data_IF_563649643395
#
_entry.id   IF_563649643395
#
_cell.length_a   1.000
_cell.length_b   1.000
_cell.length_c   1.000
_cell.angle_alpha   90.00
_cell.angle_beta   90.00
_cell.angle_gamma   90.00
#
_symmetry.space_group_name_H-M   'P 1'
#
loop_
_entity.id
_entity.type
_entity.pdbx_description
1 polymer ?
#
# COMPACT_ATOMS: atom_id res chain seq x y z
N UNK A 1 5.29 -9.52 -11.59
CA UNK A 1 4.54 -9.91 -10.09
C UNK A 1 4.33 -9.30 -9.83
N UNK A 2 2.28 -9.88 -9.11
CA UNK A 2 1.46 -8.78 -8.61
C UNK A 2 1.93 -8.89 -6.71
N UNK A 3 1.38 -7.27 -6.32
CA UNK A 3 1.48 -7.01 -5.03
C UNK A 3 0.42 -6.53 -4.67
N UNK A 4 -0.34 -7.30 -4.03
CA UNK A 4 -1.45 -7.39 -3.05
C UNK A 4 -1.25 -6.22 -1.78
N UNK A 5 -1.83 -4.59 -1.79
CA UNK A 5 -1.31 -3.75 -0.81
C UNK A 5 -2.31 -4.16 0.45
N UNK A 6 -3.39 -4.81 0.17
CA UNK A 6 -4.37 -4.70 1.41
C UNK A 6 -5.14 -5.91 0.83
N UNK A 7 -4.55 -7.13 1.95
CA UNK A 7 -5.82 -7.90 2.26
C UNK A 7 -6.00 -8.07 3.88
N UNK A 8 -6.97 -8.89 4.53
CA UNK A 8 -7.24 -8.89 5.97
C UNK A 8 -7.57 -10.55 6.26
N UNK A 9 -7.26 -10.83 6.86
CA UNK A 9 -7.61 -12.13 7.58
C UNK A 9 -8.34 -11.75 9.26
N UNK A 10 -9.82 -12.19 9.37
CA UNK A 10 -9.90 -12.74 11.20
C UNK A 10 -10.55 -13.63 11.69
N UNK A 11 -10.38 -13.93 13.04
CA UNK A 11 -11.00 -15.31 13.14
C UNK A 11 -12.57 -15.38 13.29
N UNK A 12 -13.09 -13.97 13.69
CA UNK A 12 -14.58 -13.25 13.60
C UNK A 12 -15.24 -12.24 13.07
N UNK A 13 -16.25 -11.65 12.63
CA UNK A 13 -15.96 -10.47 12.26
C UNK A 13 -16.52 -9.20 13.55
N UNK A 14 -16.66 -10.21 15.18
CA UNK A 14 -17.11 -9.21 16.16
C UNK A 14 -15.58 -9.01 16.16
N UNK A 15 -14.54 -9.18 15.62
CA UNK A 15 -13.19 -8.34 15.91
C UNK A 15 -12.80 -6.83 14.75
N UNK A 16 -14.18 -6.82 14.52
CA UNK A 16 -14.57 -5.20 13.95
C UNK A 16 -15.36 -4.46 14.45
N UNK A 17 -15.98 -5.00 15.69
CA UNK A 17 -16.72 -4.26 16.36
C UNK A 17 -18.09 -4.69 15.81
N UNK A 18 -19.44 -4.54 17.15
CA UNK A 18 -20.71 -5.04 16.51
C UNK A 18 -21.36 -4.51 15.72
N UNK A 19 -21.49 -3.41 15.22
CA UNK A 19 -22.01 -3.22 13.62
C UNK A 19 -21.49 -3.52 12.83
N UNK A 20 -20.08 -3.71 12.48
CA UNK A 20 -20.00 -4.46 11.02
C UNK A 20 -19.70 -5.67 11.45
N UNK A 21 -19.75 -6.79 11.93
CA UNK A 21 -19.96 -7.52 12.11
C UNK A 21 -21.71 -7.85 11.87
N UNK A 22 -22.43 -7.00 12.41
CA UNK A 22 -24.13 -7.27 11.97
C UNK A 22 -24.21 -6.86 10.27
N UNK A 23 -23.23 -5.90 9.81
CA UNK A 23 -23.62 -5.67 8.49
C UNK A 23 -23.05 -6.74 7.67
N UNK A 24 -21.54 -7.24 8.13
CA UNK A 24 -21.06 -8.74 7.63
C UNK A 24 -22.34 -9.95 7.18
N UNK A 25 -22.52 -9.90 8.42
CA UNK A 25 -23.66 -11.47 8.57
C UNK A 25 -25.28 -11.31 8.05
N UNK A 26 -25.64 -9.82 7.59
CA UNK A 26 -26.90 -9.22 7.11
C UNK A 26 -26.52 -9.54 5.52
N UNK A 27 -25.22 -9.65 4.78
CA UNK A 27 -24.92 -9.80 4.07
C UNK A 27 -25.87 -9.23 2.93
N UNK A 28 -26.03 -7.70 3.45
CA UNK A 28 -26.46 -6.58 2.41
C UNK A 28 -25.65 -6.71 1.16
N UNK A 29 -24.44 -6.85 0.89
CA UNK A 29 -23.64 -7.25 -0.38
C UNK A 29 -23.64 -8.43 -1.13
N UNK A 30 -23.37 -9.40 -0.22
CA UNK A 30 -23.25 -10.64 -1.08
C UNK A 30 -24.05 -12.17 -0.32
N UNK A 31 -24.73 -12.40 -1.06
CA UNK A 31 -25.46 -13.55 -0.28
C UNK A 31 -24.21 -14.80 -0.41
N UNK A 32 -24.11 -15.96 0.80
CA UNK A 32 -23.50 -16.64 1.01
C UNK A 32 -22.21 -16.46 2.10
N UNK A 33 -22.50 -15.28 2.81
CA UNK A 33 -21.29 -14.84 3.87
C UNK A 33 -19.62 -14.69 3.37
N UNK A 34 -19.10 -14.02 3.79
CA UNK A 34 -17.33 -14.12 3.79
C UNK A 34 -16.53 -14.48 4.50
N UNK A 35 -15.94 -15.66 3.44
CA UNK A 35 -15.00 -16.79 4.20
C UNK A 35 -13.71 -15.94 4.20
N UNK A 36 -13.53 -15.47 5.47
CA UNK A 36 -12.56 -15.08 6.11
C UNK A 36 -11.40 -15.18 6.85
N UNK A 37 -11.66 -16.39 6.55
CA UNK A 37 -10.48 -17.86 7.05
C UNK A 37 -8.95 -17.75 6.61
N UNK A 38 -8.24 -18.20 7.80
CA UNK A 38 -6.58 -17.85 6.99
C UNK A 38 -6.57 -19.07 6.02
N UNK A 39 -7.45 -20.05 6.13
CA UNK A 39 -7.17 -20.81 4.73
C UNK A 39 -8.29 -19.98 3.55
N UNK A 40 -8.88 -19.59 3.74
CA UNK A 40 -9.30 -18.66 2.09
C UNK A 40 -9.00 -17.57 1.98
N UNK A 41 -7.80 -16.86 2.74
CA UNK A 41 -6.69 -15.94 2.43
C UNK A 41 -5.87 -16.52 2.11
N UNK A 42 -5.16 -17.67 2.18
CA UNK A 42 -4.07 -18.47 1.60
C UNK A 42 -4.66 -18.84 0.07
N UNK A 43 -5.87 -18.97 0.00
CA UNK A 43 -6.09 -19.60 -1.72
C UNK A 43 -6.04 -18.37 -2.45
N UNK A 44 -6.92 -17.49 -1.92
CA UNK A 44 -6.93 -16.49 -2.55
C UNK A 44 -5.94 -15.76 -2.81
N UNK A 45 -4.83 -15.63 -2.69
CA UNK A 45 -4.03 -14.87 -2.25
C UNK A 45 -2.87 -15.81 -3.91
N UNK A 46 -2.87 -16.90 -4.14
CA UNK A 46 -2.41 -17.82 -4.67
C UNK A 46 -1.86 -17.21 -6.33
N UNK A 47 -2.18 -16.05 -6.60
CA UNK A 47 -2.50 -15.48 -7.69
C UNK A 47 -1.24 -13.96 -7.57
N UNK A 48 -1.38 -14.00 -6.25
CA UNK A 48 -0.35 -12.56 -5.43
C UNK A 48 0.93 -13.16 -5.64
N UNK A 49 1.92 -12.03 -5.77
CA UNK A 49 3.50 -12.29 -5.67
C UNK A 49 3.62 -12.15 -3.76
N UNK A 50 3.08 -11.08 -3.81
CA UNK A 50 3.41 -10.42 -2.12
C UNK A 50 1.78 -10.11 -1.84
N UNK A 51 1.63 -10.04 -0.80
CA UNK A 51 0.12 -9.68 -0.05
C UNK A 51 0.67 -9.03 1.37
N UNK A 52 -0.07 -7.52 1.47
CA UNK A 52 0.18 -7.38 2.98
C UNK A 52 -1.24 -7.38 3.66
N UNK A 53 -1.02 -7.44 4.91
CA UNK A 53 -2.15 -8.40 5.51
C UNK A 53 -2.45 -7.44 7.08
N UNK A 54 -3.69 -6.85 7.05
CA UNK A 54 -3.73 -5.77 7.89
C UNK A 54 -4.47 -5.95 9.35
N UNK A 55 -3.91 -5.45 10.14
CA UNK A 55 -4.58 -5.74 11.26
C UNK A 55 -5.18 -4.11 11.68
N UNK A 56 -6.29 -4.02 12.50
CA UNK A 56 -7.11 -3.56 12.84
C UNK A 56 -7.59 -2.74 14.45
N UNK A 57 -7.90 -2.08 15.12
CA UNK A 57 -7.79 -1.66 16.45
C UNK A 57 -8.84 -0.15 16.39
N UNK A 58 -9.61 -0.27 17.22
CA UNK A 58 -10.64 0.78 17.05
C UNK A 58 -11.23 1.04 18.82
N UNK A 59 -11.01 1.51 19.44
CA UNK A 59 -11.57 2.09 20.60
C UNK A 59 -13.32 2.29 20.97
N UNK A 60 -13.19 3.22 20.01
CA UNK A 60 -14.71 3.84 19.65
C UNK A 60 -15.62 2.46 19.21
N UNK A 61 -15.29 1.69 18.50
CA UNK A 61 -15.61 0.33 17.86
C UNK A 61 -15.67 -0.63 18.61
N UNK A 62 -14.70 -0.60 19.63
CA UNK A 62 -14.76 -1.65 20.41
C UNK A 62 -14.19 -2.83 19.75
N UNK A 63 -13.40 -2.61 18.75
CA UNK A 63 -12.97 -3.56 17.44
C UNK A 63 -11.22 -3.92 17.55
N UNK A 64 -10.99 -4.82 17.47
CA UNK A 64 -9.27 -5.10 18.07
C UNK A 64 -9.23 -6.72 17.32
N UNK A 65 -8.44 -6.49 16.04
CA UNK A 65 -7.61 -7.09 15.56
C UNK A 65 -6.03 -7.82 16.00
N UNK A 66 -5.56 -8.74 17.34
CA UNK A 66 -4.39 -8.57 17.89
C UNK A 66 -3.11 -8.04 16.86
N UNK A 67 -2.27 -7.85 16.90
CA UNK A 67 -1.02 -8.12 16.06
C UNK A 67 0.21 -9.50 16.10
N UNK A 68 -0.48 -10.21 17.37
CA UNK A 68 0.34 -12.07 17.17
C UNK A 68 -0.71 -12.52 16.09
N UNK A 69 -2.07 -12.01 16.06
CA UNK A 69 -2.51 -12.76 15.05
C UNK A 69 -1.85 -12.69 13.59
N UNK A 70 -1.92 -11.37 13.50
CA UNK A 70 -1.31 -10.47 12.33
C UNK A 70 -0.06 -11.05 11.64
N UNK A 71 1.01 -11.33 12.91
CA UNK A 71 2.07 -12.01 13.24
C UNK A 71 2.23 -13.66 12.57
N UNK A 72 1.13 -14.60 13.37
CA UNK A 72 1.22 -15.93 12.85
C UNK A 72 0.69 -15.96 11.43
N UNK A 73 -0.19 -15.24 10.73
CA UNK A 73 -0.46 -15.62 9.67
C UNK A 73 0.71 -14.69 8.56
N UNK A 74 1.28 -13.59 8.80
CA UNK A 74 3.04 -13.45 8.21
C UNK A 74 3.51 -14.77 8.07
N UNK A 75 4.02 -15.44 9.55
CA UNK A 75 4.97 -16.57 9.88
C UNK A 75 4.57 -17.68 9.13
N UNK A 76 3.07 -18.04 8.76
CA UNK A 76 3.28 -19.27 7.77
C UNK A 76 3.68 -18.72 6.35
N UNK A 77 3.70 -17.77 5.74
CA UNK A 77 4.14 -17.50 4.37
C UNK A 77 5.15 -16.40 4.56
N UNK A 78 6.48 -16.42 5.27
CA UNK A 78 6.78 -15.31 5.11
C UNK A 78 8.21 -14.56 4.13
N UNK A 79 7.55 -15.75 2.85
CA UNK A 79 8.68 -14.81 1.75
C UNK A 79 7.43 -14.32 0.89
N UNK A 80 6.16 -14.08 1.30
CA UNK A 80 5.14 -13.62 0.32
C UNK A 80 4.42 -12.80 1.09
N UNK A 81 4.52 -12.76 2.57
CA UNK A 81 3.26 -11.79 3.55
C UNK A 81 4.15 -10.57 4.03
N UNK A 82 3.45 -9.33 4.14
CA UNK A 82 3.95 -8.78 5.45
C UNK A 82 2.93 -8.26 6.22
N UNK A 83 2.86 -7.98 7.53
CA UNK A 83 2.32 -7.57 8.61
C UNK A 83 1.95 -5.78 8.87
N UNK A 84 0.74 -5.57 8.44
CA UNK A 84 0.80 -4.02 8.60
C UNK A 84 -0.06 -3.89 10.49
N UNK A 85 0.05 -3.06 11.46
CA UNK A 85 -0.30 -2.99 12.76
C UNK A 85 -1.47 -2.07 12.93
N UNK A 86 -2.62 -2.91 12.91
CA UNK A 86 -3.73 -1.37 13.70
C UNK A 86 -3.47 -1.29 14.59
N UNK A 87 -3.33 0.60 14.25
CA UNK A 87 -3.12 1.02 15.81
C UNK A 87 -4.08 2.18 16.07
N UNK A 88 -4.43 2.34 17.03
CA UNK A 88 -5.53 3.79 17.92
C UNK A 88 -4.70 4.47 18.21
N UNK A 89 -4.54 5.69 17.09
CA UNK A 89 -4.04 6.90 17.62
C UNK A 89 -4.60 7.92 19.11
N UNK A 90 -5.96 7.46 19.11
CA UNK A 90 -6.62 7.84 20.29
C UNK A 90 -6.55 6.80 21.57
N UNK A 91 -6.05 5.97 21.53
CA UNK A 91 -5.72 4.89 22.76
C UNK A 91 -4.67 5.61 23.66
N UNK A 92 -4.67 5.28 24.85
CA UNK A 92 -3.45 6.20 25.72
C UNK A 92 -2.42 5.28 25.09
N UNK A 93 -2.87 3.85 24.94
CA UNK A 93 -1.44 2.41 24.51
C UNK A 93 -0.98 3.00 23.21
N UNK A 94 -1.09 3.85 22.47
CA UNK A 94 -0.63 3.93 21.08
C UNK A 94 0.64 3.86 21.18
N UNK A 95 1.29 4.29 21.69
CA UNK A 95 3.09 4.01 21.59
C UNK A 95 3.14 2.61 21.69
N UNK A 96 3.01 2.13 23.11
CA UNK A 96 3.39 0.82 23.39
C UNK A 96 2.91 -0.14 22.51
N UNK A 97 1.36 0.35 21.85
CA UNK A 97 1.25 -1.07 21.14
C UNK A 97 2.04 -0.99 19.78
N UNK A 98 2.85 0.41 19.66
CA UNK A 98 3.31 0.53 18.26
C UNK A 98 4.77 -0.10 18.09
N UNK A 99 5.41 -0.17 19.45
CA UNK A 99 6.46 -0.86 19.76
C UNK A 99 6.52 -2.70 19.87
N UNK A 100 5.22 -2.85 20.56
CA UNK A 100 5.70 -3.88 20.83
C UNK A 100 4.83 -4.88 19.02
N UNK A 101 4.08 -4.12 17.70
CA UNK A 101 4.10 -4.05 16.65
C UNK A 101 5.45 -4.72 16.11
N UNK A 102 6.08 -3.81 16.75
CA UNK A 102 7.81 -3.80 15.43
C UNK A 102 8.56 -5.17 15.90
N UNK A 103 8.50 -5.39 17.33
CA UNK A 103 9.16 -6.24 17.84
C UNK A 103 8.97 -8.00 17.24
N UNK A 104 7.29 -8.02 17.08
CA UNK A 104 6.31 -8.75 16.37
C UNK A 104 6.93 -8.96 14.55
N UNK A 105 7.44 -7.63 14.11
CA UNK A 105 8.37 -7.75 12.83
C UNK A 105 7.12 -7.40 11.84
N UNK A 106 6.33 -6.45 12.45
CA UNK A 106 5.08 -5.60 11.64
C UNK A 106 5.72 -4.17 10.83
N UNK A 107 5.60 -3.93 9.74
CA UNK A 107 6.19 -3.22 8.45
C UNK A 107 5.72 -1.89 8.09
N UNK A 108 4.51 -1.80 9.07
CA UNK A 108 3.71 -0.30 8.82
C UNK A 108 2.51 -0.63 9.63
N UNK A 109 1.25 0.54 9.88
CA UNK A 109 0.59 0.62 10.24
C UNK A 109 -0.48 0.95 9.67
N UNK A 110 -1.77 0.32 9.73
CA UNK A 110 -3.26 0.94 9.37
C UNK A 110 -3.86 1.39 10.40
N UNK A 111 -4.61 2.57 10.18
CA UNK A 111 -5.78 3.63 10.35
C UNK A 111 -7.07 3.36 9.81
N UNK A 112 -7.70 4.14 10.69
CA UNK A 112 -9.39 4.77 9.85
C UNK A 112 -9.74 5.77 11.01
N UNK A 113 -9.33 7.06 10.39
CA UNK A 113 -9.93 8.07 11.21
C UNK A 113 -10.77 8.54 11.42
N UNK A 114 -12.05 7.94 10.42
CA UNK A 114 -13.77 8.01 10.50
C UNK A 114 -13.81 6.64 11.42
N UNK A 115 -13.52 5.32 12.13
CA UNK A 115 -13.98 4.29 12.36
C UNK A 115 -13.05 4.45 13.91
N UNK A 116 -11.92 5.27 14.14
CA UNK A 116 -11.63 5.69 15.55
C UNK A 116 -11.66 6.88 15.66
N UNK A 117 -12.32 7.84 15.04
CA UNK A 117 -13.64 8.47 15.59
C UNK A 117 -12.79 10.06 15.97
N UNK A 118 -11.66 10.31 14.83
CA UNK A 118 -10.49 11.38 15.35
C UNK A 118 -10.18 12.27 14.00
N UNK A 119 -10.21 13.36 13.85
CA UNK A 119 -9.91 14.13 12.56
C UNK A 119 -8.62 14.12 12.09
N UNK A 120 -7.88 13.74 11.03
CA UNK A 120 -6.52 13.40 10.65
C UNK A 120 -5.71 14.12 11.43
N UNK A 121 -6.03 15.59 11.30
CA UNK A 121 -5.15 16.54 12.31
C UNK A 121 -4.79 17.15 13.39
N UNK A 122 -5.91 16.07 14.12
CA UNK A 122 -5.52 15.84 15.71
C UNK A 122 -4.46 15.68 16.24
N UNK A 123 -3.85 16.66 17.39
CA UNK A 123 -2.96 16.72 17.72
C UNK A 123 -2.30 15.16 18.23
N UNK A 124 -2.94 14.41 18.87
CA UNK A 124 -2.68 13.03 18.87
C UNK A 124 -2.16 12.50 18.11
N UNK A 125 -3.04 12.59 16.63
CA UNK A 125 -2.75 11.80 15.56
C UNK A 125 -1.49 12.53 15.33
N UNK A 126 -1.03 13.80 15.04
CA UNK A 126 0.14 14.48 14.79
C UNK A 126 1.09 14.17 15.64
N UNK A 127 1.51 13.87 16.81
CA UNK A 127 2.41 13.14 17.54
C UNK A 127 2.62 11.49 16.77
N UNK A 128 1.68 10.68 16.61
CA UNK A 128 1.77 9.11 16.20
C UNK A 128 2.17 9.47 15.12
N UNK A 129 1.79 10.53 14.24
CA UNK A 129 2.47 10.74 12.43
C UNK A 129 3.83 11.15 12.58
N UNK A 130 4.69 12.02 13.87
CA UNK A 130 6.01 12.43 13.59
C UNK A 130 6.79 10.83 14.42
N UNK A 131 6.16 10.45 15.05
CA UNK A 131 6.69 9.09 15.53
C UNK A 131 6.72 7.78 14.19
N UNK A 132 5.59 7.64 13.29
CA UNK A 132 6.00 7.10 12.38
C UNK A 132 7.19 7.44 11.24
N UNK A 133 7.05 8.85 10.93
CA UNK A 133 8.25 9.85 10.18
C UNK A 133 9.37 9.19 10.37
N UNK A 134 9.60 9.51 11.78
CA UNK A 134 10.94 9.16 12.58
C UNK A 134 11.59 8.23 12.28
N UNK A 135 10.76 7.00 12.21
CA UNK A 135 11.01 5.54 12.37
C UNK A 135 10.79 4.58 10.91
N UNK A 136 10.26 5.29 9.97
CA UNK A 136 10.24 5.23 8.62
C UNK A 136 8.90 4.25 8.30
N UNK A 137 7.91 4.26 8.82
CA UNK A 137 6.73 3.17 9.26
C UNK A 137 5.82 4.08 8.16
N UNK A 138 4.96 3.93 7.13
CA UNK A 138 4.23 3.79 6.33
C UNK A 138 2.84 3.55 6.63
N UNK A 139 1.72 4.52 6.41
CA UNK A 139 0.89 4.84 7.41
C UNK A 139 -0.52 4.18 6.11
N UNK A 140 -1.24 3.06 6.62
CA UNK A 140 -2.02 3.14 5.34
C UNK A 140 -4.02 3.63 5.96
N UNK A 141 -4.40 3.89 5.15
CA UNK A 141 -5.05 5.01 5.91
C UNK A 141 -6.69 4.10 5.46
N UNK A 142 -7.02 2.92 5.82
CA UNK A 142 -8.51 2.25 5.42
C UNK A 142 -9.44 1.61 6.18
N UNK A 143 -10.68 2.33 5.65
CA UNK A 143 -11.77 1.45 6.32
C UNK A 143 -11.61 0.07 6.82
N UNK A 144 -11.72 -0.62 7.82
CA UNK A 144 -12.29 -2.07 8.58
C UNK A 144 -13.09 -3.18 7.35
N UNK A 145 -13.72 -2.49 6.90
CA UNK A 145 -15.00 -2.63 6.20
C UNK A 145 -15.88 -1.28 5.87
N UNK A 146 -17.40 -1.81 5.47
CA UNK A 146 -18.27 -0.98 4.76
C UNK A 146 -18.17 0.12 5.62
N UNK A 147 -18.68 1.68 5.30
CA UNK A 147 -19.36 2.33 6.54
C UNK A 147 -20.41 1.76 7.51
N UNK A 148 -20.68 2.33 8.63
CA UNK A 148 -21.61 1.89 9.10
C UNK A 148 -22.16 3.27 10.21
N UNK A 149 -23.15 3.20 10.60
CA UNK A 149 -23.88 4.65 11.31
C UNK A 149 -22.65 5.01 12.39
N UNK A 150 -22.14 4.41 12.94
CA UNK A 150 -21.01 4.42 14.00
C UNK A 150 -19.91 5.60 13.49
N UNK A 151 -19.54 5.07 11.74
CA UNK A 151 -18.36 5.91 11.43
C UNK A 151 -18.69 7.39 10.94
N UNK A 152 -17.80 8.09 11.28
CA UNK A 152 -17.52 9.35 11.06
C UNK A 152 -17.38 9.85 9.70
N UNK A 153 -18.06 10.11 8.95
CA UNK A 153 -17.73 10.47 7.45
C UNK A 153 -16.76 11.29 6.82
N UNK A 154 -17.38 12.53 7.79
CA UNK A 154 -16.10 13.70 7.90
C UNK A 154 -14.46 13.47 7.87
N UNK A 155 -14.10 12.58 8.21
CA UNK A 155 -13.03 12.03 9.06
C UNK A 155 -12.34 11.25 8.10
N UNK A 156 -13.26 10.83 7.14
CA UNK A 156 -12.60 9.77 6.02
C UNK A 156 -11.94 10.62 4.24
N UNK A 157 -12.25 11.66 4.96
CA UNK A 157 -12.22 13.02 3.62
C UNK A 157 -10.73 13.10 3.33
N UNK A 158 -10.17 13.11 2.33
CA UNK A 158 -8.56 13.06 1.93
C UNK A 158 -8.10 14.27 2.06
N UNK A 159 -8.76 15.16 2.19
CA UNK A 159 -8.13 16.59 2.09
C UNK A 159 -7.28 17.11 3.26
N UNK A 160 -8.05 16.82 4.48
CA UNK A 160 -7.16 16.95 5.45
C UNK A 160 -5.75 16.20 5.67
N UNK A 161 -5.24 15.24 4.81
CA UNK A 161 -4.07 14.85 4.27
C UNK A 161 -3.40 15.90 3.80
N UNK A 162 -3.43 16.86 3.31
CA UNK A 162 -2.31 18.22 2.80
C UNK A 162 -2.28 18.06 3.95
N UNK A 163 -2.43 18.86 5.23
CA UNK A 163 -1.69 19.22 6.18
C UNK A 163 -0.76 18.32 7.04
N UNK A 164 -1.33 16.64 7.12
CA UNK A 164 -0.24 15.85 7.43
C UNK A 164 1.25 15.78 6.86
N UNK A 165 0.37 15.91 5.53
CA UNK A 165 2.05 15.42 3.89
C UNK A 165 2.72 17.06 4.37
N UNK A 166 2.07 17.73 4.36
CA UNK A 166 3.14 19.64 4.91
C UNK A 166 3.74 19.30 5.88
N UNK A 167 3.22 18.61 6.80
CA UNK A 167 4.04 18.46 8.48
C UNK A 167 4.70 17.51 8.52
N UNK A 168 4.79 16.38 7.65
CA UNK A 168 5.77 15.13 7.98
C UNK A 168 6.19 14.63 6.07
N UNK A 169 6.90 15.65 5.59
CA UNK A 169 7.36 15.22 4.47
C UNK A 169 8.25 13.88 3.58
N UNK A 170 8.77 13.23 4.78
CA UNK A 170 8.93 11.66 4.19
C UNK A 170 8.11 10.96 4.65
N UNK A 171 7.08 11.26 5.73
CA UNK A 171 5.68 10.31 5.93
C UNK A 171 5.84 9.75 4.60
N UNK A 172 4.79 8.20 4.37
CA UNK A 172 4.58 7.93 3.41
C UNK A 172 3.27 7.46 4.05
N UNK A 173 1.93 7.61 3.53
CA UNK A 173 0.95 7.48 3.05
C UNK A 173 -0.05 6.91 2.02
N UNK A 174 -1.07 5.60 2.21
CA UNK A 174 -1.59 5.15 1.33
C UNK A 174 -2.98 5.42 1.43
N UNK A 175 -3.56 5.57 0.90
CA UNK A 175 -5.45 6.59 0.76
C UNK A 175 -6.17 5.50 0.02
N UNK A 176 -7.07 4.19 0.91
CA UNK A 176 -7.31 3.37 0.19
C UNK A 176 -8.64 3.85 -0.34
N UNK A 177 -9.23 2.83 -1.50
CA UNK A 177 -10.02 2.99 -2.32
C UNK A 177 -9.76 4.18 -3.30
N UNK A 178 -8.59 4.89 -3.68
CA UNK A 178 -8.63 6.17 -4.31
C UNK A 178 -9.27 7.27 -3.37
N UNK A 179 -9.84 6.88 -2.01
CA UNK A 179 -10.39 7.55 -1.58
C UNK A 179 -11.93 8.43 -1.78
N UNK A 180 -12.37 6.85 -2.36
CA UNK A 180 -13.61 6.76 -2.62
C UNK A 180 -14.65 7.42 -1.58
N UNK A 181 -15.81 8.20 -1.38
CA UNK A 181 -16.05 8.91 -2.96
C UNK A 181 -15.36 9.97 -3.34
N UNK A 182 -14.28 10.66 -2.13
CA UNK A 182 -13.93 12.02 -2.72
C UNK A 182 -12.32 11.75 -3.55
N UNK A 183 -12.82 10.96 -4.66
CA UNK A 183 -11.58 10.72 -5.76
C UNK A 183 -10.90 11.72 -6.17
N UNK A 184 -11.59 12.97 -6.57
CA UNK A 184 -10.61 14.56 -6.53
C UNK A 184 -10.24 14.79 -5.82
N UNK A 185 -10.28 14.76 -4.59
CA UNK A 185 -9.05 15.55 -3.67
C UNK A 185 -8.00 13.98 -3.25
N UNK A 186 -8.75 13.40 -3.54
CA UNK A 186 -7.40 12.58 -3.63
C UNK A 186 -6.22 12.32 -4.68
N UNK A 187 -6.91 12.78 -6.05
CA UNK A 187 -6.11 12.68 -7.43
C UNK A 187 -5.31 14.28 -7.40
N UNK A 188 -5.66 15.42 -6.83
CA UNK A 188 -4.86 16.81 -6.19
C UNK A 188 -3.83 16.12 -4.74
N UNK A 189 -4.46 15.28 -3.85
CA UNK A 189 -3.11 14.86 -2.99
C UNK A 189 -1.93 14.39 -3.56
N UNK A 190 -2.19 13.33 -4.60
CA UNK A 190 -1.53 12.34 -5.44
C UNK A 190 -0.50 13.14 -6.42
N UNK A 191 -0.99 14.12 -6.63
CA UNK A 191 -0.36 15.13 -7.22
C UNK A 191 0.81 16.39 -6.96
N UNK A 192 0.26 16.46 -5.40
CA UNK A 192 1.14 17.50 -4.70
C UNK A 192 1.59 17.35 -4.24
N UNK A 193 1.78 16.05 -3.66
CA UNK A 193 2.76 15.26 -2.64
C UNK A 193 3.54 14.09 -3.19
N UNK A 194 4.67 13.89 -3.10
CA UNK A 194 5.91 13.09 -2.90
C UNK A 194 5.73 11.79 -2.27
N UNK A 195 4.78 12.30 -0.68
CA UNK A 195 4.43 10.81 0.26
C UNK A 195 3.37 10.58 0.06
N UNK A 196 2.07 10.60 -0.06
CA UNK A 196 0.88 10.08 -0.68
C UNK A 196 0.42 9.59 -2.11
N UNK A 197 0.12 8.56 -1.48
CA UNK A 197 0.04 7.37 -2.71
C UNK A 197 -1.67 6.65 -2.54
N UNK A 198 -2.33 5.82 -3.14
CA UNK A 198 -3.53 5.50 -3.12
C UNK A 198 -3.38 3.78 -3.37
N UNK A 199 -4.33 3.79 -3.12
CA UNK A 199 -4.96 1.39 -3.52
C UNK A 199 -6.33 1.63 -4.09
N UNK A 200 -6.30 0.74 -4.56
CA UNK A 200 -7.55 0.14 -5.78
C UNK A 200 -8.38 -0.64 -4.76
N UNK A 201 -7.90 -1.06 -3.35
CA UNK A 201 -9.13 -2.01 -2.52
C UNK A 201 -10.48 -1.45 -2.57
N UNK A 202 -11.33 -2.47 -2.57
CA UNK A 202 -12.77 -1.54 -2.15
C UNK A 202 -13.42 -1.43 -4.17
N UNK A 203 -12.81 -0.04 -4.51
CA UNK A 203 -13.41 0.06 -5.35
C UNK A 203 -12.81 -0.50 -6.95
N UNK A 204 -12.10 -1.42 -6.64
CA UNK A 204 -11.87 -2.77 -7.84
C UNK A 204 -12.91 -3.51 -8.33
N UNK A 205 -13.74 -3.57 -6.75
CA UNK A 205 -15.36 -4.10 -7.51
C UNK A 205 -16.70 -3.35 -8.09
N UNK A 206 -16.01 -1.88 -8.14
CA UNK A 206 -16.79 -1.31 -8.87
C UNK A 206 -16.45 -0.51 -10.36
N UNK A 207 -16.23 -1.21 -11.45
CA UNK A 207 -16.08 -1.00 -12.87
C UNK A 207 -16.06 -0.04 -12.90
N UNK A 208 -16.89 0.87 -12.80
CA UNK A 208 -17.35 2.06 -13.55
C UNK A 208 -16.39 3.42 -13.01
N UNK A 209 -16.69 3.08 -11.50
CA UNK A 209 -16.06 4.05 -10.48
C UNK A 209 -14.67 3.77 -10.55
N UNK A 210 -14.38 2.72 -11.11
CA UNK A 210 -12.51 1.76 -11.00
C UNK A 210 -12.36 2.93 -12.56
N UNK A 211 -12.88 2.55 -13.44
CA UNK A 211 -12.62 3.13 -14.99
C UNK A 211 -12.45 4.59 -14.96
N UNK A 212 -13.13 5.50 -13.96
CA UNK A 212 -13.31 7.21 -14.08
C UNK A 212 -12.13 7.79 -13.06
N UNK A 213 -12.10 6.70 -12.00
CA UNK A 213 -10.92 6.93 -10.86
C UNK A 213 -9.51 7.04 -11.44
N UNK A 214 -9.59 5.89 -12.04
CA UNK A 214 -7.61 5.44 -13.08
C UNK A 214 -7.65 6.16 -14.31
N UNK A 215 -8.79 6.89 -15.02
CA UNK A 215 -9.42 7.48 -15.86
C UNK A 215 -8.50 8.69 -15.78
N UNK A 216 -9.11 9.46 -14.45
CA UNK A 216 -8.83 11.40 -13.87
C UNK A 216 -7.26 11.08 -13.01
N UNK A 217 -6.53 9.96 -12.91
CA UNK A 217 -5.34 9.52 -12.52
C UNK A 217 -4.53 9.46 -13.62
N UNK A 218 -4.45 9.04 -14.94
CA UNK A 218 -4.21 9.19 -15.65
C UNK A 218 -4.03 10.33 -16.40
N UNK A 219 -5.05 10.93 -16.56
CA UNK A 219 -4.80 12.35 -16.95
C UNK A 219 -4.20 13.42 -16.04
N UNK A 220 -4.55 13.16 -14.92
CA UNK A 220 -3.32 14.44 -13.89
C UNK A 220 -2.11 13.40 -13.92
N UNK A 221 -1.46 12.53 -14.26
CA UNK A 221 -0.05 11.67 -14.55
C UNK A 221 0.33 11.34 -13.13
N UNK A 222 -0.16 10.57 -12.60
CA UNK A 222 -0.10 10.17 -10.92
C UNK A 222 -0.57 9.09 -10.94
N UNK A 223 -0.93 7.91 -12.27
CA UNK A 223 -0.59 6.85 -11.80
C UNK A 223 0.24 5.83 -11.22
N UNK A 224 1.24 6.00 -11.64
CA UNK A 224 2.56 6.11 -10.58
C UNK A 224 2.55 5.84 -9.25
N UNK A 225 1.80 6.36 -8.72
CA UNK A 225 0.84 6.25 -7.40
C UNK A 225 0.16 5.69 -6.43
N UNK A 226 -0.76 5.14 -7.59
CA UNK A 226 -1.46 3.79 -7.40
C UNK A 226 -1.49 2.46 -7.36
N UNK A 227 -1.56 1.99 -5.99
CA UNK A 227 -0.75 0.08 -5.97
C UNK A 227 -2.16 -0.27 -6.22
N UNK A 228 -2.25 -1.64 -6.65
CA UNK A 228 -2.92 -2.84 -6.51
C UNK A 228 -3.15 -3.09 -5.10
N UNK A 229 -4.82 -2.68 -5.07
CA UNK A 229 -5.46 -3.42 -3.48
C UNK A 229 -6.72 -4.48 -4.54
N UNK A 230 -6.73 -5.40 -3.32
CA UNK A 230 -8.22 -6.70 -3.98
C UNK A 230 -8.72 -5.82 -2.87
N UNK A 231 -8.80 -5.80 -1.00
CA UNK A 231 -9.57 -5.53 -0.29
C UNK A 231 -10.42 -6.81 -0.13
N UNK A 232 -9.34 -7.41 -0.24
CA UNK A 232 -9.97 -9.23 0.32
C UNK A 232 -10.18 -9.08 1.90
N UNK A 233 -11.10 -9.61 2.00
CA UNK A 233 -12.00 -10.61 2.36
C UNK A 233 -13.06 -9.79 0.98
N UNK A 234 -13.52 -8.76 0.92
CA UNK A 234 -14.57 -8.18 0.36
C UNK A 234 -14.38 -7.73 -0.84
N UNK A 235 -12.75 -8.19 -1.36
CA UNK A 235 -12.61 -8.42 -3.35
C UNK A 235 -11.84 -9.49 -3.19
N UNK A 236 -12.51 -10.26 -4.00
CA UNK A 236 -11.18 -11.40 -4.51
C UNK A 236 -9.96 -10.79 -5.12
N UNK A 237 -8.84 -11.06 -4.73
CA UNK A 237 -7.62 -10.75 -5.45
C UNK A 237 -7.91 -10.89 -7.22
N UNK A 238 -8.20 -12.44 -7.40
CA UNK A 238 -8.15 -12.35 -8.85
C UNK A 238 -9.08 -11.86 -9.84
N UNK A 239 -10.15 -11.23 -9.14
CA UNK A 239 -11.85 -11.14 -9.89
C UNK A 239 -10.86 -9.10 -9.56
N UNK A 240 -10.26 -8.59 -8.64
CA UNK A 240 -9.76 -7.53 -8.72
C UNK A 240 -8.52 -7.11 -9.84
N UNK A 241 -7.97 -8.08 -10.01
CA UNK A 241 -6.70 -8.18 -11.13
C UNK A 241 -7.41 -7.94 -12.60
N UNK A 242 -8.50 -8.90 -12.63
CA UNK A 242 -9.47 -9.49 -13.84
C UNK A 242 -9.82 -7.44 -14.41
N UNK A 243 -10.70 -6.84 -13.00
CA UNK A 243 -11.48 -5.54 -13.20
C UNK A 243 -10.37 -4.90 -13.97
N UNK A 244 -9.28 -4.58 -13.42
CA UNK A 244 -7.68 -3.14 -14.03
C UNK A 244 -7.81 -3.90 -14.99
N UNK A 245 -7.67 -5.34 -15.72
CA UNK A 245 -6.92 -5.31 -17.00
C UNK A 245 -8.12 -5.10 -17.90
N UNK A 246 -9.83 -5.31 -17.12
CA UNK A 246 -10.89 -5.21 -18.22
C UNK A 246 -11.83 -4.07 -18.64
N UNK A 247 -10.92 -2.67 -17.62
CA UNK A 247 -11.22 -1.07 -17.90
C UNK A 247 -11.68 -1.19 -19.11
N UNK A 248 -10.49 -1.01 -20.30
CA UNK A 248 -10.53 -0.50 -22.01
C UNK A 248 -11.89 -1.37 -22.32
N UNK A 249 -12.54 -2.41 -21.52
CA UNK A 249 -13.89 -2.74 -22.30
C UNK A 249 -14.86 -1.40 -22.41
N UNK A 250 -14.78 -0.49 -21.60
CA UNK A 250 -16.13 0.42 -21.54
C UNK A 250 -15.41 1.22 -23.16
N UNK A 251 -14.34 1.43 -23.36
CA UNK A 251 -14.03 2.03 -24.59
C UNK A 251 -13.88 1.84 -25.74
N UNK A 252 -13.83 -0.03 -25.78
CA UNK A 252 -14.84 -0.54 -26.81
C UNK A 252 -16.20 -0.15 -28.06
N UNK A 253 -16.21 0.52 -28.48
CA UNK A 253 -17.49 0.72 -29.32
C UNK A 253 -17.94 2.16 -28.93
N UNK A 254 -17.13 2.65 -28.37
CA UNK A 254 -17.74 4.17 -27.55
C UNK A 254 -17.01 5.17 -28.24
N UNK A 255 -16.97 6.20 -27.32
CA UNK A 255 -15.87 7.45 -27.73
C UNK A 255 -14.97 7.47 -26.00
N UNK A 256 -15.30 6.84 -25.06
CA UNK A 256 -14.36 6.82 -24.56
C UNK A 256 -13.25 6.63 -24.52
N UNK A 257 -12.46 7.44 -23.49
CA UNK A 257 -10.89 6.95 -23.39
C UNK A 257 -10.38 5.81 -23.18
N UNK A 258 -9.23 5.54 -23.75
CA UNK A 258 -8.49 4.08 -22.91
C UNK A 258 -7.62 4.62 -22.08
N UNK A 259 -7.01 3.66 -20.97
CA UNK A 259 -6.05 3.74 -20.63
C UNK A 259 -4.96 3.18 -21.14
N UNK A 260 -3.59 3.15 -21.46
CA UNK A 260 -2.59 2.19 -22.12
C UNK A 260 -2.56 1.35 -20.89
N UNK A 261 -2.42 0.21 -21.47
CA UNK A 261 -2.52 -1.24 -20.78
C UNK A 261 -0.70 -1.28 -20.15
N UNK A 262 0.01 -0.63 -20.25
CA UNK A 262 1.13 -0.69 -19.82
C UNK A 262 1.22 -0.29 -18.56
N UNK A 263 0.72 1.22 -18.64
CA UNK A 263 -0.12 1.72 -17.23
C UNK A 263 -0.85 0.90 -16.50
N UNK A 264 -1.96 0.43 -16.81
CA UNK A 264 -2.84 -0.44 -15.92
C UNK A 264 -2.17 -1.76 -15.15
N UNK A 265 -0.72 -2.50 -16.29
CA UNK A 265 0.33 -3.15 -15.79
C UNK A 265 0.77 -2.66 -14.88
N UNK A 266 1.39 -1.36 -14.52
CA UNK A 266 2.29 -0.80 -13.72
C UNK A 266 1.87 -0.73 -12.30
N UNK A 267 0.35 -0.49 -12.36
CA UNK A 267 -0.72 -0.62 -11.27
C UNK A 267 -0.58 -1.91 -10.47
N UNK A 268 -0.93 -2.90 -11.07
CA UNK A 268 -0.82 -4.30 -10.81
C UNK A 268 0.51 -5.18 -9.89
N UNK A 269 1.79 -4.23 -11.28
CA UNK A 269 2.93 -5.02 -11.02
C UNK A 269 4.23 -4.10 -9.59
N UNK A 270 3.52 -2.80 -9.21
CA UNK A 270 4.53 -1.85 -8.37
C UNK A 270 4.28 -2.47 -7.42
N UNK A 271 6.01 -2.62 -6.75
CA UNK A 271 6.19 -2.96 -5.37
C UNK A 271 6.09 -2.20 -4.48
N UNK A 272 4.95 -2.48 -3.49
CA UNK A 272 4.81 -1.35 -2.35
C UNK A 272 6.11 -1.24 -1.48
N UNK A 273 6.71 -2.58 -0.90
CA UNK A 273 8.03 -2.66 0.22
C UNK A 273 9.30 -1.73 -0.61
N UNK A 274 9.25 -1.93 -1.30
CA UNK A 274 10.53 -0.91 -2.25
C UNK A 274 10.26 0.52 -2.16
N UNK A 275 8.48 1.05 -2.76
CA UNK A 275 8.36 2.26 -2.93
C UNK A 275 7.60 3.06 -1.59
N UNK A 276 7.63 2.27 -0.55
CA UNK A 276 7.00 2.88 0.99
C UNK A 276 8.23 2.96 2.05
N UNK A 277 9.19 1.61 1.25
CA UNK A 277 10.49 1.72 2.15
C UNK A 277 10.69 0.57 3.74
N UNK A 278 9.26 -0.08 3.07
CA UNK A 278 9.59 -1.33 4.09
C UNK A 278 10.38 -2.16 4.10
N UNK A 279 10.64 -2.89 5.18
CA UNK A 279 11.19 -4.26 5.24
C UNK A 279 10.61 -5.20 4.17
N UNK A 280 11.37 -5.81 3.51
CA UNK A 280 10.90 -6.89 2.59
C UNK A 280 10.57 -8.72 3.40
N UNK A 281 9.40 -9.06 3.10
CA UNK A 281 9.54 -10.36 3.47
C UNK A 281 10.44 -11.38 3.14
N UNK A 282 11.17 -12.28 3.83
CA UNK A 282 11.96 -12.76 3.43
C UNK A 282 12.55 -14.24 2.12
N UNK A 283 12.74 -12.90 1.88
CA UNK A 283 12.42 -13.43 -0.27
C UNK A 283 13.46 -14.43 -0.40
N UNK A 284 13.38 -14.89 -0.55
CA UNK A 284 14.11 -16.74 -1.52
C UNK A 284 15.01 -15.65 -2.50
N UNK A 285 16.33 -15.63 -1.97
CA UNK A 285 17.20 -15.11 -3.38
C UNK A 285 16.84 -15.99 -4.35
N UNK A 286 16.59 -15.32 -5.42
CA UNK A 286 17.02 -16.12 -6.82
C UNK A 286 18.49 -15.73 -6.71
N UNK A 287 19.39 -16.90 -6.65
CA UNK A 287 20.83 -16.70 -7.23
C UNK A 287 20.88 -16.63 -8.25
N UNK A 288 21.04 -15.29 -8.60
CA UNK A 288 22.09 -14.84 -10.43
C UNK A 288 23.12 -16.24 -10.03
N UNK A 289 23.08 -17.46 -10.10
CA UNK A 289 23.74 -18.23 -10.92
C UNK A 289 24.30 -18.02 -11.87
N UNK A 290 25.25 -17.12 -12.15
CA UNK A 290 26.57 -16.95 -13.71
C UNK A 290 27.32 -15.94 -13.19
N UNK A 291 27.86 -16.70 -12.20
CA UNK A 291 29.25 -16.97 -11.94
C UNK A 291 30.15 -17.45 -12.80
N UNK A 292 30.75 -16.69 -14.15
CA UNK A 292 32.18 -16.49 -14.66
C UNK A 292 32.98 -16.82 -13.96
N UNK A 293 33.64 -17.79 -13.52
CA UNK A 293 34.87 -18.28 -12.80
C UNK A 293 36.29 -17.59 -13.85
N UNK A 294 37.15 -16.84 -13.44
CA UNK A 294 38.19 -16.15 -13.87
C UNK A 294 39.11 -16.48 -12.64
N UNK A 295 39.67 -17.76 -12.95
CA UNK A 295 41.23 -18.19 -12.28
C UNK A 295 42.06 -17.30 -13.20
N UNK A 296 43.31 -16.79 -12.31
CA UNK A 296 43.88 -15.63 -12.65
C UNK A 296 44.98 -16.43 -13.57
N UNK A 297 45.32 -14.82 -13.85
CA UNK A 297 46.62 -14.75 -14.88
C UNK A 297 47.38 -13.58 -14.44
N UNK A 298 48.38 -13.89 -13.81
CA UNK A 298 49.47 -12.96 -13.52
C UNK A 298 49.85 -11.77 -14.70
N UNK A 299 50.00 -10.46 -14.21
CA UNK A 299 50.50 -9.52 -15.79
C UNK A 299 52.13 -9.87 -15.92
N UNK A 300 52.50 -9.66 -16.81
CA UNK A 300 53.68 -9.46 -17.84
C UNK A 300 54.10 -8.17 -17.53
N UNK A 301 55.46 -7.81 -17.71
CA UNK A 301 55.88 -6.26 -17.77
C UNK A 301 56.14 -5.48 -18.75
N UNK A 302 55.44 -4.68 -19.48
CA UNK A 302 55.91 -3.62 -20.59
C UNK A 302 57.48 -3.17 -20.16
N UNK A 303 58.21 -3.35 -21.70
CA UNK A 303 59.33 -2.39 -21.48
C UNK A 303 58.86 -0.91 -22.13
N UNK A 304 60.61 -0.49 -21.11
CA UNK A 304 60.91 1.34 -21.40
C UNK A 304 61.03 1.66 -23.39
N UNK A 305 60.04 2.76 -23.71
CA UNK A 305 61.21 3.75 -24.43
C UNK A 305 60.85 5.07 -24.16
N UNK A 306 62.39 5.94 -24.42
CA UNK A 306 62.35 7.03 -24.13
C UNK A 306 61.98 8.71 -25.07
N UNK A 307 61.59 9.16 -24.30
CA UNK A 307 61.37 10.86 -24.67
C UNK A 307 62.47 10.58 -26.21
N UNK A 308 61.80 12.18 -26.94
CA UNK A 308 62.02 13.44 -26.86
C UNK A 308 61.52 14.62 -27.54
N UNK A 309 61.66 16.00 -27.44
CA UNK A 309 61.01 16.84 -28.47
C UNK A 309 59.60 17.50 -28.36
N UNK A 310 59.22 18.60 -28.65
CA UNK A 310 59.55 19.74 -28.81
C UNK A 310 58.30 21.13 -28.78
N UNK A 311 58.98 22.18 -27.98
CA UNK A 311 58.05 23.07 -28.15
C UNK A 311 57.35 23.99 -28.98
N UNK A 312 55.99 24.76 -28.99
CA UNK A 312 55.96 25.92 -28.68
C UNK A 312 54.21 26.63 -27.82
N UNK A 313 54.78 27.44 -27.10
CA UNK A 313 54.00 28.63 -27.22
C UNK A 313 52.66 29.03 -27.09
N UNK A 314 51.34 29.31 -26.27
CA UNK A 314 51.16 30.22 -26.32
C UNK A 314 49.78 30.93 -26.64
N UNK A 315 48.97 32.25 -26.64
CA UNK A 315 47.58 31.38 -25.82
C UNK A 315 46.12 32.18 -26.47
N UNK A 316 44.90 31.87 -26.57
CA UNK A 316 44.15 32.91 -27.05
C UNK A 316 42.97 32.25 -26.09
N UNK A 317 42.73 32.84 -24.75
CA UNK A 317 41.24 33.84 -24.46
C UNK A 317 40.13 34.19 -25.49
N UNK A 318 39.37 33.90 -25.85
CA UNK A 318 38.54 35.52 -25.57
C UNK A 318 36.82 34.10 -25.07
#
# INVERSE_FOLDING_TARGET
MIFDVLTRAWHSPEQLGFELAEGIRSGARRPGGLDVTIGAHTRAIDCIGCALVHGFKSQALSAVIPHEFVADIVGRQPHRLAGIAGIDPMSPSWSDDLDHAKELGLVGVNISPSAQGFHPTHSTAMRFYDRCANESLPIFVARPGIFTPAMILEYDRPAPWDEVARSFPTLKIVLSEIGSPWIDETIALLAKHSGIYADTSGIASQSWRLYTSLLQAHEAGVLDKIFFGSGFPFGSPAAAVEAIYSLNSYALGTNLPSIPRAALRLIVERNPITTLGMKAPLLIGVSSAGGFNSTGISPTPTPTDRADFGASQSPYRR
#
